data_IF_859943243868
#
_entry.id   IF_859943243868
#
_cell.length_a   1.000
_cell.length_b   1.000
_cell.length_c   1.000
_cell.angle_alpha   90.00
_cell.angle_beta   90.00
_cell.angle_gamma   90.00
#
_symmetry.space_group_name_H-M   'P 1'
#
loop_
_entity.id
_entity.type
_entity.pdbx_description
1 polymer ?
#
# COMPACT_ATOMS: atom_id res chain seq x y z
N UNK A 1 -2.64 15.27 -0.60
CA UNK A 1 -3.97 15.16 -0.31
C UNK A 1 -3.65 14.42 0.70
N UNK A 2 -4.87 14.25 1.93
CA UNK A 2 -5.12 13.14 2.30
C UNK A 2 -6.60 12.71 2.24
N UNK A 3 -6.13 11.31 1.53
CA UNK A 3 -7.28 10.63 0.59
C UNK A 3 -8.27 10.01 1.56
N UNK A 4 -8.18 10.32 3.48
CA UNK A 4 -8.90 9.71 4.00
C UNK A 4 -9.76 10.94 4.86
N UNK A 5 -9.74 11.81 4.38
CA UNK A 5 -10.35 13.18 5.06
C UNK A 5 -11.71 13.10 3.77
N UNK A 6 -12.78 13.17 4.31
CA UNK A 6 -14.23 13.28 3.72
C UNK A 6 -14.21 14.50 3.05
N UNK A 7 -13.80 15.74 3.49
CA UNK A 7 -14.18 16.99 2.86
C UNK A 7 -13.29 17.38 1.50
N UNK A 8 -12.61 16.90 1.51
CA UNK A 8 -11.26 16.66 0.31
C UNK A 8 -12.26 15.77 -0.65
N UNK A 9 -12.91 14.54 -0.16
CA UNK A 9 -13.11 13.55 -1.50
C UNK A 9 -14.69 14.54 -1.69
N UNK A 10 -15.24 15.58 -1.22
CA UNK A 10 -16.07 15.85 -1.75
C UNK A 10 -15.91 17.47 -2.74
N UNK A 11 -14.78 17.91 -1.77
CA UNK A 11 -13.71 19.58 -3.09
C UNK A 11 -13.22 18.79 -4.51
N UNK A 12 -12.82 17.84 -4.13
CA UNK A 12 -12.19 17.01 -5.53
C UNK A 12 -13.33 16.26 -6.02
N UNK A 13 -14.74 15.74 -6.03
CA UNK A 13 -15.42 14.78 -6.54
C UNK A 13 -15.23 14.59 -7.45
N UNK A 14 -14.82 13.18 -8.73
CA UNK A 14 -15.12 13.60 -10.12
C UNK A 14 -14.22 14.57 -11.03
N UNK A 15 -13.12 15.31 -10.23
CA UNK A 15 -12.28 15.89 -10.39
C UNK A 15 -11.12 16.05 -11.32
N UNK A 16 -10.11 14.83 -10.73
CA UNK A 16 -9.31 13.92 -11.18
C UNK A 16 -9.21 12.89 -12.54
N UNK A 17 -7.98 13.31 -13.07
CA UNK A 17 -7.64 12.50 -14.79
C UNK A 17 -7.07 11.36 -14.12
N UNK A 18 -6.08 11.76 -13.65
CA UNK A 18 -5.05 10.70 -12.96
C UNK A 18 -5.09 10.69 -11.10
N UNK A 19 -4.42 9.71 -11.02
CA UNK A 19 -4.07 9.27 -9.26
C UNK A 19 -2.96 8.57 -9.42
N UNK A 20 -2.31 9.07 -8.82
CA UNK A 20 -0.46 8.26 -8.44
C UNK A 20 -0.60 7.97 -7.23
N UNK A 21 -0.44 6.96 -6.74
CA UNK A 21 -0.37 6.70 -4.84
C UNK A 21 0.86 5.73 -4.92
N UNK A 22 2.21 6.54 -4.35
CA UNK A 22 3.62 5.25 -4.34
C UNK A 22 3.75 5.33 -2.69
N UNK A 23 4.13 4.00 -2.11
CA UNK A 23 4.71 4.14 -1.02
C UNK A 23 4.16 5.11 0.19
N UNK A 24 2.41 5.37 0.16
CA UNK A 24 1.98 5.35 0.79
C UNK A 24 0.67 4.70 1.83
N UNK A 25 -0.09 3.88 1.02
CA UNK A 25 -1.11 2.82 1.00
C UNK A 25 -0.80 1.44 2.00
N UNK A 26 0.38 1.94 2.88
CA UNK A 26 0.63 0.69 3.59
C UNK A 26 0.66 1.22 5.08
N UNK A 27 0.95 2.46 4.82
CA UNK A 27 0.35 3.53 6.32
C UNK A 27 -0.94 4.13 6.60
N UNK A 28 -1.69 3.69 5.67
CA UNK A 28 -3.38 3.89 5.99
C UNK A 28 -3.90 2.12 6.40
N UNK A 29 -4.94 2.82 7.59
CA UNK A 29 -5.45 1.37 8.10
C UNK A 29 -6.40 0.99 7.56
N UNK A 30 -7.67 1.69 7.28
CA UNK A 30 -8.48 1.30 5.85
C UNK A 30 -8.44 1.66 4.64
N UNK A 31 -7.43 0.62 3.87
CA UNK A 31 -7.19 0.74 2.44
C UNK A 31 -8.25 1.13 1.91
N UNK A 32 -9.16 0.04 2.07
CA UNK A 32 -10.83 -0.02 1.22
C UNK A 32 -11.36 1.54 0.81
N UNK A 33 -11.69 2.03 2.23
CA UNK A 33 -12.09 3.76 2.03
C UNK A 33 -10.91 4.17 0.99
N UNK A 34 -9.65 4.25 1.22
CA UNK A 34 -8.98 5.05 0.43
C UNK A 34 -8.78 4.91 -0.85
N UNK A 35 -9.32 3.17 -1.34
CA UNK A 35 -9.48 2.88 -2.69
C UNK A 35 -10.72 3.48 -3.20
N UNK A 36 -11.65 3.59 -2.15
CA UNK A 36 -13.34 4.12 -2.61
C UNK A 36 -13.49 5.84 -2.91
N UNK A 37 -12.51 6.34 -2.15
CA UNK A 37 -12.16 7.92 -1.92
C UNK A 37 -11.64 7.62 -3.17
N UNK A 38 -10.29 7.22 -3.73
CA UNK A 38 -9.80 7.67 -5.07
C UNK A 38 -10.75 7.81 -6.03
N UNK A 39 -11.59 6.29 -6.33
CA UNK A 39 -12.87 6.30 -7.42
C UNK A 39 -13.53 7.47 -7.05
N UNK A 40 -14.11 7.75 -5.95
CA UNK A 40 -14.81 8.93 -6.23
C UNK A 40 -14.37 10.59 -6.85
N UNK A 41 -12.79 10.52 -6.60
CA UNK A 41 -12.20 11.83 -6.85
C UNK A 41 -11.86 11.70 -8.03
N UNK A 42 -11.72 10.76 -8.94
CA UNK A 42 -11.69 10.04 -10.30
C UNK A 42 -13.05 10.88 -11.25
N UNK A 43 -12.56 11.36 -12.45
CA UNK A 43 -13.42 11.75 -13.39
C UNK A 43 -13.55 10.10 -14.27
N UNK A 44 -15.26 10.21 -14.46
CA UNK A 44 -15.23 8.93 -15.60
C UNK A 44 -14.55 8.64 -16.20
N UNK A 45 -13.27 7.43 -16.70
CA UNK A 45 -12.82 7.10 -17.48
C UNK A 45 -11.65 7.81 -17.08
N UNK A 46 -11.38 8.25 -15.74
CA UNK A 46 -9.69 8.44 -15.03
C UNK A 46 -8.74 6.82 -14.84
N UNK A 47 -7.66 7.28 -14.41
CA UNK A 47 -6.99 5.99 -14.22
C UNK A 47 -5.51 6.15 -13.08
N UNK A 48 -5.94 5.62 -11.60
CA UNK A 48 -5.18 5.02 -11.18
C UNK A 48 -4.32 4.19 -11.29
N UNK A 49 -2.87 5.00 -10.74
CA UNK A 49 -1.58 4.03 -10.14
C UNK A 49 -1.10 3.61 -9.08
N UNK A 50 -0.78 2.55 -8.42
CA UNK A 50 -0.33 2.05 -7.29
C UNK A 50 -0.15 1.44 -6.82
N UNK A 51 1.40 1.50 -6.54
CA UNK A 51 2.41 1.53 -5.60
C UNK A 51 2.71 1.04 -4.39
N UNK A 52 2.47 0.01 -3.68
CA UNK A 52 2.56 -0.33 -1.92
C UNK A 52 3.43 -1.21 -1.74
N UNK A 53 3.82 -1.34 -0.28
CA UNK A 53 5.11 -2.50 0.12
C UNK A 53 3.31 -3.16 0.89
N UNK A 54 3.32 -4.35 0.35
CA UNK A 54 2.24 -5.44 0.82
C UNK A 54 2.48 -5.81 2.44
N UNK A 55 3.86 -6.66 2.48
CA UNK A 55 4.07 -7.28 3.62
C UNK A 55 5.85 -6.66 3.29
N UNK A 56 6.24 -6.43 4.89
CA UNK A 56 7.69 -6.25 5.18
C UNK A 56 8.42 -6.87 5.86
N UNK A 57 9.12 -7.44 7.01
CA UNK A 57 9.66 -7.88 7.92
C UNK A 57 9.78 -6.78 9.00
N UNK A 58 10.01 -5.41 8.50
CA UNK A 58 9.88 -4.49 9.85
C UNK A 58 8.74 -4.27 10.67
N UNK A 59 7.27 -5.01 9.80
CA UNK A 59 6.14 -4.93 10.19
C UNK A 59 5.89 -5.53 11.64
N UNK A 60 6.56 -7.20 11.49
CA UNK A 60 7.18 -7.99 12.57
C UNK A 60 7.68 -7.73 13.65
N UNK A 61 8.91 -6.48 12.86
CA UNK A 61 9.67 -6.24 14.29
C UNK A 61 8.67 -4.89 14.68
N UNK A 62 8.07 -3.83 14.22
CA UNK A 62 7.46 -3.27 15.03
C UNK A 62 6.67 -4.14 16.11
N UNK A 63 5.69 -5.04 15.93
CA UNK A 63 4.84 -5.64 16.75
C UNK A 63 6.13 -6.20 17.86
N UNK A 64 7.02 -6.71 17.43
CA UNK A 64 7.78 -7.30 19.08
C UNK A 64 8.61 -5.75 19.72
N UNK A 65 8.65 -5.19 18.72
CA UNK A 65 9.12 -4.22 20.07
C UNK A 65 7.94 -3.52 20.89
N UNK A 66 6.97 -3.08 20.19
CA UNK A 66 5.90 -2.95 20.75
C UNK A 66 4.78 -3.76 22.06
N UNK A 67 5.59 -4.95 22.10
CA UNK A 67 5.22 -5.70 22.98
C UNK A 67 6.24 -6.14 23.98
N UNK A 68 7.08 -5.34 23.63
CA UNK A 68 8.14 -4.98 24.76
C UNK A 68 8.38 -4.35 25.82
N UNK A 69 8.59 -4.76 27.30
CA UNK A 69 8.23 -4.14 28.74
C UNK A 69 9.10 -2.69 27.87
N UNK A 70 10.42 -2.29 27.88
CA UNK A 70 11.07 -1.51 28.00
C UNK A 70 11.07 -0.45 26.70
N UNK A 71 10.16 -0.61 25.16
CA UNK A 71 10.37 0.01 24.27
C UNK A 71 8.25 0.48 24.08
N UNK A 72 7.87 -0.41 24.58
CA UNK A 72 6.17 -0.88 24.01
C UNK A 72 5.40 0.97 24.71
N UNK A 73 6.23 1.20 25.61
CA UNK A 73 5.42 2.42 26.28
C UNK A 73 5.78 3.41 25.28
N UNK A 74 6.56 3.53 24.62
CA UNK A 74 6.68 4.39 23.06
C UNK A 74 6.07 4.40 21.87
N UNK A 75 5.01 3.30 22.02
CA UNK A 75 4.32 3.50 21.04
C UNK A 75 2.57 3.39 21.70
N UNK A 76 2.31 4.39 21.53
CA UNK A 76 0.82 5.13 21.91
C UNK A 76 0.12 4.29 20.38
N UNK A 77 -0.95 3.65 20.58
CA UNK A 77 -2.20 3.42 19.71
C UNK A 77 -1.31 2.70 18.45
N UNK A 78 -0.46 1.24 19.08
CA UNK A 78 -0.07 0.43 17.90
C UNK A 78 -0.98 -0.38 16.85
N UNK A 79 -1.86 0.26 16.08
CA UNK A 79 -2.38 -0.50 14.84
C UNK A 79 -1.08 -0.92 13.65
N UNK A 80 -1.20 -1.77 13.57
CA UNK A 80 -0.18 -2.50 12.66
C UNK A 80 -0.22 -1.39 11.52
N UNK A 81 0.58 -0.79 10.90
CA UNK A 81 0.88 -0.23 9.81
C UNK A 81 1.15 -1.38 8.24
N UNK A 82 1.06 -2.76 8.63
CA UNK A 82 1.35 -3.39 7.57
C UNK A 82 0.24 -4.21 7.69
N UNK A 83 -0.33 -5.02 6.19
CA UNK A 83 -1.57 -5.52 6.23
C UNK A 83 -0.80 -7.28 6.84
N UNK A 84 -1.70 -8.23 7.00
CA UNK A 84 -1.09 -9.68 7.05
C UNK A 84 -0.50 -10.34 6.45
N UNK A 85 0.07 -10.74 6.42
CA UNK A 85 1.39 -11.91 5.30
C UNK A 85 0.67 -13.01 4.31
N UNK A 86 -0.58 -13.11 4.86
CA UNK A 86 -1.19 -14.20 4.36
C UNK A 86 -2.71 -13.45 3.41
N UNK A 87 -2.77 -12.57 2.57
CA UNK A 87 -3.27 -12.18 1.53
C UNK A 87 -3.42 -13.06 0.38
N UNK A 88 -4.63 -13.10 0.04
CA UNK A 88 -4.42 -13.89 -1.34
C UNK A 88 -4.23 -12.89 -2.80
N UNK A 89 -3.31 -13.81 -3.57
CA UNK A 89 -2.73 -12.41 -4.47
C UNK A 89 -4.15 -11.72 -5.27
N UNK A 90 -5.08 -11.98 -5.26
CA UNK A 90 -6.14 -11.58 -5.73
C UNK A 90 -6.74 -10.68 -5.25
N UNK A 91 -6.52 -10.50 -3.74
CA UNK A 91 -7.51 -9.43 -2.54
C UNK A 91 -7.95 -8.07 -3.53
N UNK A 92 -6.38 -7.13 -3.40
CA UNK A 92 -6.73 -6.07 -3.56
C UNK A 92 -7.36 -6.11 -5.38
N UNK A 93 -7.20 -7.01 -6.06
CA UNK A 93 -7.71 -6.40 -7.12
C UNK A 93 -9.00 -6.65 -7.11
N UNK A 94 -9.65 -7.87 -6.52
CA UNK A 94 -11.20 -8.00 -6.16
C UNK A 94 -11.91 -6.86 -5.70
N UNK A 95 -11.03 -6.51 -4.27
CA UNK A 95 -11.45 -4.96 -4.12
C UNK A 95 -11.67 -3.87 -4.59
N UNK A 96 -10.65 -3.88 -5.52
CA UNK A 96 -10.64 -2.78 -6.49
C UNK A 96 -12.05 -2.76 -7.87
N UNK A 97 -11.90 -4.29 -8.11
CA UNK A 97 -13.32 -4.28 -9.19
C UNK A 97 -14.62 -4.15 -8.30
N UNK A 98 -14.87 -4.82 -6.73
CA UNK A 98 -15.69 -4.59 -6.47
C UNK A 98 -16.49 -3.18 -6.21
N UNK A 99 -15.17 -1.76 -6.20
CA UNK A 99 -15.39 -0.63 -5.73
C UNK A 99 -16.17 -0.14 -7.44
N UNK A 100 -15.55 -0.90 -8.27
CA UNK A 100 -15.93 -0.41 -9.69
C UNK A 100 -15.20 0.28 -10.68
N UNK A 101 -13.77 -0.36 -10.04
CA UNK A 101 -12.79 -0.15 -10.57
C UNK A 101 -12.47 -1.18 -11.84
N UNK A 102 -12.06 -0.51 -13.26
CA UNK A 102 -11.15 -1.58 -14.05
C UNK A 102 -10.08 -2.39 -13.97
N UNK A 103 -9.30 -3.28 -13.33
CA UNK A 103 -8.21 -3.64 -12.95
C UNK A 103 -7.58 -4.02 -14.72
N UNK A 104 -6.47 -2.94 -14.84
CA UNK A 104 -5.53 -3.33 -16.03
C UNK A 104 -4.09 -3.99 -15.62
N UNK A 105 -4.11 -3.96 -14.85
CA UNK A 105 -2.89 -4.74 -13.95
C UNK A 105 -2.74 -4.59 -12.92
N UNK A 106 -2.37 -5.66 -12.07
CA UNK A 106 -2.00 -6.12 -10.97
C UNK A 106 -1.46 -7.04 -10.87
N UNK A 107 -0.10 -6.80 -10.21
CA UNK A 107 1.42 -7.35 -9.46
C UNK A 107 1.44 -7.08 -8.37
N UNK A 108 2.12 -8.57 -7.90
CA UNK A 108 2.98 -8.73 -6.64
C UNK A 108 4.18 -9.12 -7.19
N UNK A 109 5.24 -8.46 -6.64
CA UNK A 109 6.65 -8.80 -6.87
C UNK A 109 7.46 -8.49 -5.41
N UNK A 110 8.03 -9.62 -5.00
CA UNK A 110 9.25 -9.81 -3.90
C UNK A 110 10.13 -8.98 -4.26
N UNK A 111 10.72 -7.93 -3.73
CA UNK A 111 11.81 -7.55 -3.72
C UNK A 111 12.63 -7.31 -2.57
N UNK A 112 13.91 -8.46 -3.05
CA UNK A 112 15.05 -8.34 -2.13
C UNK A 112 15.89 -7.46 -2.07
N UNK A 113 15.72 -6.56 -0.83
CA UNK A 113 16.75 -6.03 -1.15
C UNK A 113 18.30 -6.29 -0.68
N UNK A 114 19.11 -6.34 -1.54
CA UNK A 114 20.10 -6.16 -1.02
C UNK A 114 21.15 -4.75 -0.50
N UNK A 115 21.16 -5.40 0.97
CA UNK A 115 22.20 -4.29 1.45
C UNK A 115 23.33 -4.22 0.86
N UNK A 116 23.72 -3.70 0.08
CA UNK A 116 24.92 -3.52 -0.39
C UNK A 116 26.11 -3.25 0.81
N UNK A 117 26.54 -4.62 1.66
CA UNK A 117 28.19 -4.71 1.87
C UNK A 117 28.49 -3.38 1.11
N UNK A 118 29.88 -2.60 2.00
CA UNK A 118 30.32 -2.10 1.45
C UNK A 118 31.43 -2.03 0.39
N UNK A 119 31.36 -4.08 -0.19
CA UNK A 119 32.32 -4.81 -1.17
C UNK A 119 30.75 -4.64 -2.21
N UNK A 120 30.75 -3.60 -2.86
CA UNK A 120 30.35 -4.12 -4.50
C UNK A 120 31.13 -5.10 -5.11
N UNK A 121 30.02 -5.58 -5.75
CA UNK A 121 30.03 -6.28 -7.00
C UNK A 121 28.27 -6.74 -7.94
N UNK A 122 28.16 -5.74 -8.72
CA UNK A 122 26.48 -6.16 -9.47
C UNK A 122 26.45 -7.53 -9.86
N UNK A 123 25.35 -8.10 -9.62
CA UNK A 123 24.86 -9.02 -11.09
C UNK A 123 23.19 -9.08 -10.51
N UNK A 124 22.63 -9.12 -11.84
CA UNK A 124 21.75 -9.25 -12.29
C UNK A 124 20.34 -9.96 -11.80
N UNK A 125 19.18 -9.12 -12.16
CA UNK A 125 17.67 -9.45 -11.95
C UNK A 125 17.34 -10.72 -12.47
N UNK A 126 16.81 -11.42 -11.62
CA UNK A 126 15.97 -12.72 -12.30
C UNK A 126 14.44 -12.37 -11.86
N UNK A 127 13.86 -12.37 -13.18
CA UNK A 127 12.66 -12.18 -12.97
C UNK A 127 11.91 -13.92 -13.02
N UNK A 128 11.03 -13.81 -12.04
CA UNK A 128 10.06 -15.23 -12.39
C UNK A 128 8.92 -14.64 -12.80
N UNK A 129 8.29 -15.00 -13.64
CA UNK A 129 6.97 -14.71 -14.72
C UNK A 129 5.84 -15.83 -13.68
N UNK A 130 4.69 -15.31 -12.75
CA UNK A 130 3.74 -16.02 -12.54
C UNK A 130 2.71 -15.68 -13.78
#
# INVERSE_FOLDING_TARGET
MDITNSSIVEEYRNLLDKIVCRNTLQQIVNKELAFQNMYYLLKRGGHAGIIFCLANPVGSWQLKISSSENWGQYRKNGTPLFTPANLEDNYYKNVLEDIGFRVVRCERSDVQLQFLNDERKPSNRIVSNC
#
